data_IF_952562434556
#
_entry.id   IF_952562434556
#
_cell.length_a   1.000
_cell.length_b   1.000
_cell.length_c   1.000
_cell.angle_alpha   90.00
_cell.angle_beta   90.00
_cell.angle_gamma   90.00
#
_symmetry.space_group_name_H-M   'P 1'
#
loop_
_entity.id
_entity.type
_entity.pdbx_description
1 polymer ?
#
# COMPACT_ATOMS: atom_id res chain seq x y z
N UNK A 1 -19.47 -1.08 -24.33
CA UNK A 1 -19.63 -1.17 -23.62
C UNK A 1 -20.01 -0.71 -21.90
N UNK A 2 -20.86 -1.15 -20.86
CA UNK A 2 -20.85 -0.59 -19.84
C UNK A 2 -19.48 -1.15 -18.64
N UNK A 3 -18.51 -0.66 -18.04
CA UNK A 3 -17.40 -1.53 -17.46
C UNK A 3 -18.51 -1.89 -16.17
N UNK A 4 -18.74 -3.16 -15.93
CA UNK A 4 -19.34 -3.46 -14.48
C UNK A 4 -18.68 -2.72 -13.38
N UNK A 5 -19.19 -1.85 -12.63
CA UNK A 5 -18.87 -1.43 -11.50
C UNK A 5 -18.23 -2.32 -10.59
N UNK A 6 -18.80 -3.63 -10.67
CA UNK A 6 -18.08 -4.89 -9.08
C UNK A 6 -17.12 -5.28 -9.94
N UNK A 7 -16.47 -6.08 -8.74
CA UNK A 7 -15.28 -7.43 -8.93
C UNK A 7 -15.86 -8.52 -9.23
N UNK A 8 -15.02 -9.23 -10.38
CA UNK A 8 -15.36 -10.56 -11.01
C UNK A 8 -14.89 -11.18 -9.65
N UNK A 9 -14.63 -12.58 -10.04
CA UNK A 9 -14.77 -13.58 -8.78
C UNK A 9 -12.92 -14.25 -9.22
N UNK A 10 -12.43 -14.08 -10.51
CA UNK A 10 -11.04 -13.52 -10.38
C UNK A 10 -10.23 -12.85 -9.86
N UNK A 11 -10.68 -11.09 -10.04
CA UNK A 11 -9.86 -10.16 -8.90
C UNK A 11 -10.23 -10.35 -7.40
N UNK A 12 -11.28 -10.95 -7.39
CA UNK A 12 -11.59 -10.95 -5.74
C UNK A 12 -10.58 -11.94 -5.36
N UNK A 13 -10.36 -13.18 -5.95
CA UNK A 13 -8.96 -14.18 -5.83
C UNK A 13 -7.47 -13.33 -5.67
N UNK A 14 -7.29 -12.50 -6.47
CA UNK A 14 -6.35 -11.99 -7.15
C UNK A 14 -5.89 -11.14 -5.64
N UNK A 15 -6.74 -10.77 -5.04
CA UNK A 15 -6.72 -9.80 -4.15
C UNK A 15 -6.11 -10.48 -2.87
N UNK A 16 -6.98 -11.07 -2.56
CA UNK A 16 -6.92 -12.44 -1.79
C UNK A 16 -5.59 -12.80 -1.43
N UNK A 17 -5.35 -13.42 -2.97
CA UNK A 17 -3.93 -13.88 -2.94
C UNK A 17 -2.92 -12.43 -1.98
N UNK A 18 -2.73 -11.75 -3.09
CA UNK A 18 -2.23 -10.46 -2.53
C UNK A 18 -1.97 -9.91 -1.15
N UNK A 19 -3.30 -10.13 -0.70
CA UNK A 19 -3.67 -10.06 0.89
C UNK A 19 -2.47 -10.96 1.87
N UNK A 20 -2.67 -12.51 1.44
CA UNK A 20 -2.28 -13.50 2.04
C UNK A 20 -0.39 -13.31 2.37
N UNK A 21 -0.20 -13.22 0.49
CA UNK A 21 1.27 -13.44 0.48
C UNK A 21 1.89 -11.94 1.36
N UNK A 22 1.49 -10.98 1.26
CA UNK A 22 1.73 -9.56 1.63
C UNK A 22 1.92 -9.76 3.40
N UNK A 23 0.71 -10.41 3.73
CA UNK A 23 0.59 -10.78 5.60
C UNK A 23 1.65 -11.60 6.28
N UNK A 24 2.11 -12.45 4.83
CA UNK A 24 3.30 -13.40 5.46
C UNK A 24 5.39 -12.54 5.31
N UNK A 25 4.86 -11.71 4.03
CA UNK A 25 6.22 -11.17 4.44
C UNK A 25 6.18 -10.12 4.94
N UNK A 26 5.15 -9.26 5.32
CA UNK A 26 5.21 -7.80 6.45
C UNK A 26 5.33 -8.44 7.79
N UNK A 27 5.01 -9.90 8.66
CA UNK A 27 5.29 -10.24 9.43
C UNK A 27 7.18 -10.55 9.28
N UNK A 28 7.67 -11.38 8.38
CA UNK A 28 8.98 -11.07 8.34
C UNK A 28 9.80 -9.77 8.21
N UNK A 29 8.94 -8.63 7.84
CA UNK A 29 9.36 -7.32 7.80
C UNK A 29 9.29 -6.96 9.38
N UNK A 30 8.39 -7.41 10.30
CA UNK A 30 8.20 -6.76 11.99
C UNK A 30 9.51 -7.36 12.06
N UNK A 31 9.69 -8.19 11.91
CA UNK A 31 11.15 -8.71 12.61
C UNK A 31 12.48 -8.19 12.10
N UNK A 32 12.71 -7.98 11.03
CA UNK A 32 13.78 -7.19 10.48
C UNK A 32 13.28 -5.66 11.48
N UNK A 33 12.19 -4.84 11.41
CA UNK A 33 12.06 -3.61 12.24
C UNK A 33 12.49 -3.49 13.64
N UNK A 34 11.91 -4.68 14.06
CA UNK A 34 12.34 -5.05 15.33
C UNK A 34 13.70 -5.11 15.64
N UNK A 35 14.53 -5.68 15.30
CA UNK A 35 15.79 -5.69 14.89
C UNK A 35 17.03 -4.12 14.78
N UNK A 36 16.14 -3.48 13.88
CA UNK A 36 16.47 -2.39 13.03
C UNK A 36 16.41 -1.47 14.42
N UNK A 37 15.07 -1.23 15.28
CA UNK A 37 14.70 -0.20 15.73
C UNK A 37 15.60 -0.21 17.11
N UNK A 38 15.91 -1.71 17.88
CA UNK A 38 17.06 -1.63 19.29
C UNK A 38 18.05 -1.08 18.70
N UNK A 39 18.44 -1.27 17.23
CA UNK A 39 19.98 -0.79 17.18
C UNK A 39 20.09 1.11 16.88
N UNK A 40 18.80 1.73 15.81
CA UNK A 40 19.24 2.84 15.73
C UNK A 40 17.84 3.58 16.35
N UNK A 41 16.57 3.36 17.20
CA UNK A 41 15.85 3.70 17.61
C UNK A 41 14.86 3.86 17.19
N UNK A 42 13.63 4.68 17.67
CA UNK A 42 12.21 4.99 17.72
C UNK A 42 11.78 5.60 16.03
N UNK A 43 12.63 6.31 15.47
CA UNK A 43 12.54 6.27 13.93
C UNK A 43 12.44 5.74 12.84
N UNK A 44 13.10 5.05 13.21
CA UNK A 44 13.03 3.53 12.43
C UNK A 44 11.96 2.92 12.05
N UNK A 45 10.45 3.19 12.47
CA UNK A 45 9.13 2.43 12.12
C UNK A 45 9.08 3.13 11.26
N UNK A 46 9.58 4.63 11.24
CA UNK A 46 8.58 5.74 9.72
C UNK A 46 9.51 5.60 8.77
N UNK A 47 10.79 5.10 8.96
CA UNK A 47 11.66 4.31 7.60
C UNK A 47 11.06 3.21 7.37
N UNK A 48 10.42 2.09 8.20
CA UNK A 48 10.42 1.01 7.59
C UNK A 48 8.78 1.09 7.22
N UNK A 49 8.44 2.09 7.21
CA UNK A 49 6.45 2.02 7.23
C UNK A 49 6.34 1.64 5.99
N UNK A 50 6.45 2.24 4.69
CA UNK A 50 6.54 2.21 3.79
C UNK A 50 6.22 0.93 2.81
N UNK A 51 6.81 0.15 3.74
CA UNK A 51 6.52 -1.58 2.88
C UNK A 51 5.40 -2.20 3.71
N UNK A 52 4.84 -1.63 4.23
CA UNK A 52 3.13 -2.10 5.14
C UNK A 52 2.44 -1.31 3.78
N UNK A 53 2.31 -1.04 3.41
CA UNK A 53 1.42 -0.32 2.09
C UNK A 53 1.75 -0.65 0.79
N UNK A 54 2.37 -1.24 0.55
CA UNK A 54 2.88 -2.28 -0.77
C UNK A 54 1.71 -3.67 -1.16
N UNK A 55 0.76 -3.95 -0.22
CA UNK A 55 -0.43 -4.65 -1.17
C UNK A 55 -1.33 -3.96 -1.42
N UNK A 56 -1.86 -3.08 -0.84
CA UNK A 56 -2.85 -1.78 -1.44
C UNK A 56 -2.45 -1.66 -2.88
N UNK A 57 -0.92 -1.01 -2.84
CA UNK A 57 -0.62 -0.55 -4.13
C UNK A 57 -0.65 -1.43 -5.37
N UNK A 58 0.19 -2.25 -5.11
CA UNK A 58 0.33 -3.75 -6.04
C UNK A 58 -1.50 -4.38 -6.68
N UNK A 59 -2.10 -4.38 -5.35
CA UNK A 59 -3.73 -5.08 -6.20
C UNK A 59 -4.32 -3.71 -6.89
N UNK A 60 -4.18 -2.57 -6.53
CA UNK A 60 -4.51 -1.38 -7.15
C UNK A 60 -3.98 -1.52 -8.49
N UNK A 61 -2.78 -1.21 -8.51
CA UNK A 61 -2.53 -1.49 -10.29
C UNK A 61 -2.89 -2.10 -10.90
N UNK A 62 -2.89 -3.10 -10.33
CA UNK A 62 -3.26 -4.61 -11.35
C UNK A 62 -4.51 -4.65 -11.74
N UNK A 63 -5.81 -4.66 -10.56
CA UNK A 63 -7.03 -4.67 -11.09
C UNK A 63 -7.90 -3.25 -11.23
N UNK A 64 -7.08 -1.76 -10.78
CA UNK A 64 -7.82 -0.78 -11.25
C UNK A 64 -9.42 -0.21 -11.31
N UNK A 65 -9.88 -0.90 -10.28
CA UNK A 65 -11.17 -0.51 -9.49
C UNK A 65 -11.66 -0.30 -7.73
N UNK A 66 -12.33 0.91 -7.82
CA UNK A 66 -12.89 1.50 -6.99
C UNK A 66 -12.75 0.45 -5.45
N UNK A 67 -12.11 0.39 -4.18
CA UNK A 67 -12.09 -0.17 -3.08
C UNK A 67 -11.02 -1.10 -3.07
N UNK A 68 -10.27 -1.64 -4.25
CA UNK A 68 -8.85 -3.08 -4.42
C UNK A 68 -7.82 -2.38 -3.58
N UNK A 69 -7.56 -1.24 -3.48
CA UNK A 69 -5.95 -0.59 -2.47
C UNK A 69 -6.65 -0.83 -1.18
N UNK A 70 -7.61 -0.61 -0.51
CA UNK A 70 -8.39 -0.44 0.64
C UNK A 70 -8.66 -2.40 1.43
N UNK A 71 -9.64 -2.87 0.31
CA UNK A 71 -9.82 -4.01 0.66
C UNK A 71 -8.50 -5.40 0.85
N UNK A 72 -7.11 -4.79 0.04
CA UNK A 72 -6.18 -5.97 -0.26
C UNK A 72 -5.00 -5.67 1.06
N UNK A 73 -5.06 -4.40 1.86
CA UNK A 73 -4.48 -3.73 2.80
C UNK A 73 -5.11 -4.75 4.05
N UNK A 74 -6.36 -4.11 4.24
CA UNK A 74 -6.84 -5.12 5.50
C UNK A 74 -7.30 -5.57 5.33
N UNK A 75 -7.17 -7.38 4.15
CA UNK A 75 -6.85 -8.23 4.09
C UNK A 75 -5.69 -9.27 4.71
N UNK A 76 -4.67 -8.03 4.17
CA UNK A 76 -3.53 -8.48 4.65
C UNK A 76 -2.88 -8.23 6.34
N UNK A 77 -3.72 -7.26 6.64
CA UNK A 77 -3.61 -6.98 8.22
C UNK A 77 -4.37 -8.04 9.00
N UNK A 78 -5.26 -8.79 8.31
CA UNK A 78 -6.58 -9.43 8.89
C UNK A 78 -5.78 -10.88 8.99
N UNK A 79 -5.09 -10.85 7.98
CA UNK A 79 -4.17 -12.57 7.91
C UNK A 79 -2.85 -12.51 8.84
N UNK A 80 -2.36 -11.19 8.72
CA UNK A 80 -1.60 -10.96 9.61
C UNK A 80 -2.20 -11.32 11.32
N UNK A 81 -3.07 -10.82 12.04
CA UNK A 81 -3.72 -11.36 13.05
C UNK A 81 -3.99 -12.73 13.43
N UNK A 82 -4.40 -13.20 11.86
CA UNK A 82 -4.95 -14.81 11.64
C UNK A 82 -3.43 -15.44 12.27
N UNK A 83 -2.55 -15.36 11.72
CA UNK A 83 -0.95 -15.67 11.48
C UNK A 83 -0.54 -15.03 13.30
N UNK A 84 -1.02 -14.81 14.00
CA UNK A 84 -0.17 -14.80 15.31
C UNK A 84 0.74 -13.17 15.52
N UNK A 85 0.37 -12.10 14.65
CA UNK A 85 1.36 -10.92 14.80
C UNK A 85 1.25 -10.29 16.17
N UNK A 86 2.66 -10.13 17.00
CA UNK A 86 2.34 -9.21 17.33
C UNK A 86 1.38 -7.69 18.22
N UNK A 87 1.17 -7.88 17.33
CA UNK A 87 0.45 -6.15 17.15
C UNK A 87 -1.09 -6.19 17.75
N UNK A 88 -1.62 -7.83 17.10
CA UNK A 88 -2.78 -8.22 17.51
C UNK A 88 -4.12 -7.91 16.90
N UNK A 89 -5.14 -7.77 17.05
CA UNK A 89 -6.88 -6.96 16.71
C UNK A 89 -6.49 -5.65 16.20
N UNK A 90 -5.65 -4.97 17.04
CA UNK A 90 -5.50 -3.35 16.27
C UNK A 90 -5.09 -3.41 15.16
N UNK A 91 -4.37 -4.20 14.32
CA UNK A 91 -3.64 -4.19 13.48
C UNK A 91 -4.64 -3.98 11.97
N UNK A 92 -5.59 -4.47 12.44
CA UNK A 92 -7.29 -4.29 11.40
C UNK A 92 -7.40 -2.78 11.51
N UNK A 93 -7.70 -2.08 11.93
CA UNK A 93 -7.75 -0.49 12.10
C UNK A 93 -6.44 -0.05 11.65
N UNK A 94 -5.20 -0.45 12.02
CA UNK A 94 -3.92 0.48 11.38
C UNK A 94 -4.39 -0.17 9.69
N UNK A 95 -4.04 -1.66 9.13
CA UNK A 95 -4.54 -2.02 7.67
C UNK A 95 -6.21 -1.15 7.22
N UNK A 96 -6.87 -0.93 7.95
CA UNK A 96 -7.54 -0.32 7.42
C UNK A 96 -7.53 1.27 7.00
N UNK A 97 -6.70 1.63 7.89
CA UNK A 97 -6.56 3.45 7.95
C UNK A 97 -5.42 3.59 6.83
N UNK A 98 -4.38 2.90 6.79
CA UNK A 98 -3.58 2.51 5.79
C UNK A 98 -4.25 2.28 4.07
N UNK A 99 -4.95 1.57 4.33
CA UNK A 99 -5.68 1.04 3.02
C UNK A 99 -6.31 2.37 1.79
N UNK A 100 -7.27 2.80 3.13
CA UNK A 100 -8.25 4.34 3.12
C UNK A 100 -7.49 5.21 2.31
N UNK A 101 -5.93 5.28 3.18
CA UNK A 101 -5.01 6.58 2.34
C UNK A 101 -4.29 6.22 1.18
N UNK A 102 -4.46 5.17 1.19
CA UNK A 102 -4.13 4.70 -0.60
C UNK A 102 -5.20 4.65 -1.59
N UNK A 103 -6.37 4.33 -1.00
CA UNK A 103 -7.53 4.43 -2.00
C UNK A 103 -8.10 5.29 -2.34
N UNK A 104 -7.93 6.73 -1.17
CA UNK A 104 -8.20 8.08 -1.50
C UNK A 104 -7.49 8.63 -2.39
N UNK A 105 -6.55 8.48 -3.11
CA UNK A 105 -5.31 8.71 -3.72
C UNK A 105 -5.73 8.45 -5.08
N UNK A 106 -6.67 7.21 -5.42
CA UNK A 106 -6.48 6.63 -6.05
C UNK A 106 -8.09 6.70 -6.71
N UNK A 107 -9.29 7.30 -5.46
CA UNK A 107 -10.29 7.51 -6.02
C UNK A 107 -10.09 9.29 -6.30
N UNK A 108 -9.30 10.55 -6.05
CA UNK A 108 -8.48 11.59 -6.61
C UNK A 108 -8.19 11.54 -8.00
N UNK A 109 -8.27 10.26 -8.43
CA UNK A 109 -8.01 10.19 -10.11
C UNK A 109 -8.78 9.96 -10.58
N UNK A 110 -10.38 9.51 -9.93
CA UNK A 110 -11.13 8.14 -10.29
C UNK A 110 -10.98 7.22 -10.80
N UNK A 111 -10.10 6.42 -10.48
CA UNK A 111 -9.47 5.18 -10.64
C UNK A 111 -8.95 5.00 -12.45
N UNK A 112 -8.27 5.99 -12.68
CA UNK A 112 -7.85 6.11 -13.73
C UNK A 112 -6.70 6.01 -14.16
N UNK A 113 -5.95 6.77 -13.47
CA UNK A 113 -4.46 7.27 -13.45
C UNK A 113 -3.90 6.12 -12.53
N UNK A 114 -2.73 5.44 -12.87
CA UNK A 114 -1.62 4.41 -12.15
C UNK A 114 0.10 4.58 -12.16
N UNK A 115 0.34 5.78 -12.53
CA UNK A 115 1.23 6.13 -13.45
C UNK A 115 2.37 6.03 -12.36
N UNK A 116 3.59 5.81 -12.36
CA UNK A 116 4.64 6.20 -11.27
C UNK A 116 4.30 7.10 -9.96
N UNK A 117 4.22 8.40 -10.88
CA UNK A 117 3.85 9.40 -9.74
C UNK A 117 2.55 9.07 -8.39
N UNK A 118 1.19 8.61 -9.52
CA UNK A 118 0.57 8.46 -8.67
C UNK A 118 0.15 6.87 -7.57
N UNK A 119 1.36 6.23 -7.86
CA UNK A 119 2.07 5.05 -6.62
C UNK A 119 2.31 5.56 -5.83
N UNK A 120 3.47 6.60 -6.39
CA UNK A 120 4.05 6.88 -5.10
C UNK A 120 3.16 7.98 -4.17
N UNK A 121 2.44 9.01 -5.19
CA UNK A 121 1.14 9.81 -3.99
C UNK A 121 0.56 8.77 -3.33
N UNK A 122 -0.29 7.74 -3.78
CA UNK A 122 -0.88 6.60 -2.94
C UNK A 122 -0.02 5.86 -1.70
N UNK A 123 1.43 5.85 -1.63
CA UNK A 123 2.24 5.66 -0.57
C UNK A 123 2.21 6.68 0.30
N UNK A 124 2.16 7.81 0.09
CA UNK A 124 2.40 9.18 0.36
C UNK A 124 0.83 9.21 1.59
N UNK A 125 -0.05 9.06 0.88
CA UNK A 125 -1.60 8.75 1.29
C UNK A 125 -1.64 8.05 2.57
N UNK A 126 -0.81 6.38 1.98
CA UNK A 126 -1.61 5.61 3.35
C UNK A 126 -0.46 5.80 4.46
N UNK A 127 0.62 6.65 3.96
CA UNK A 127 1.64 7.32 5.52
C UNK A 127 1.63 8.37 5.59
N UNK A 128 0.55 9.06 5.27
CA UNK A 128 -0.18 10.57 6.35
C UNK A 128 -1.49 10.18 7.28
N UNK A 129 -2.07 9.21 6.86
CA UNK A 129 -3.51 8.37 7.36
C UNK A 129 -2.45 7.63 8.65
N UNK A 130 -1.53 6.98 7.79
CA UNK A 130 -0.97 6.33 9.03
C UNK A 130 -0.47 6.91 10.09
N UNK A 131 0.48 8.45 10.10
CA UNK A 131 0.83 8.95 10.82
C UNK A 131 -0.22 9.70 11.66
N UNK A 132 -1.62 10.12 11.02
CA UNK A 132 -2.43 11.00 11.92
C UNK A 132 -2.94 9.76 12.78
N UNK A 133 -3.01 8.21 12.50
CA UNK A 133 -3.44 7.58 13.36
C UNK A 133 -2.88 7.21 14.22
N UNK A 134 -1.43 6.79 14.08
CA UNK A 134 -0.25 6.77 15.12
C UNK A 134 -0.51 7.75 16.17
N UNK A 135 -0.38 9.21 15.61
CA UNK A 135 -0.32 10.68 16.52
C UNK A 135 -1.41 10.19 17.79
N UNK A 136 -2.92 9.80 17.28
CA UNK A 136 -3.58 9.82 18.01
C UNK A 136 -3.59 9.23 19.19
N UNK A 137 -3.03 7.62 18.47
CA UNK A 137 -3.12 6.22 19.46
C UNK A 137 -1.83 6.22 20.25
N UNK A 138 -0.57 7.13 20.05
CA UNK A 138 0.48 7.00 20.66
C UNK A 138 0.60 8.75 21.50
N UNK A 139 -0.32 9.08 21.56
CA UNK A 139 -0.19 11.07 22.45
C UNK A 139 1.05 11.80 21.36
N UNK A 140 1.01 11.73 20.26
CA UNK A 140 2.45 12.39 19.82
C UNK A 140 2.45 13.23 20.33
N UNK A 141 1.30 14.66 20.45
CA UNK A 141 1.35 15.33 20.94
C UNK A 141 2.33 16.32 22.08
N UNK A 142 3.00 15.57 22.67
CA UNK A 142 3.44 15.29 23.73
C UNK A 142 4.79 15.36 23.58
N UNK A 143 5.59 14.59 21.93
CA UNK A 143 6.54 15.22 21.29
C UNK A 143 7.09 16.61 21.22
N UNK A 144 8.35 16.95 20.93
CA UNK A 144 9.39 17.49 20.54
C UNK A 144 8.52 18.05 19.05
N UNK A 145 8.05 18.95 18.60
CA UNK A 145 7.65 19.69 17.17
C UNK A 145 8.57 18.85 15.75
N UNK A 146 9.96 19.50 16.45
CA UNK A 146 10.87 19.04 15.34
C UNK A 146 11.06 17.20 15.02
N UNK A 147 10.94 16.59 15.99
CA UNK A 147 11.15 15.19 16.15
C UNK A 147 9.48 14.85 15.23
N UNK A 148 8.23 15.39 15.57
CA UNK A 148 7.36 14.99 14.94
C UNK A 148 7.17 15.67 12.90
N UNK A 149 8.46 16.66 12.58
CA UNK A 149 8.51 16.44 11.61
C UNK A 149 9.52 15.53 10.79
N UNK A 150 10.39 15.49 11.75
CA UNK A 150 11.13 14.56 10.73
C UNK A 150 10.25 13.01 11.23
N UNK A 151 9.70 12.83 11.84
CA UNK A 151 9.11 11.22 11.59
C UNK A 151 7.96 11.41 10.72
N UNK A 152 7.32 12.78 10.10
CA UNK A 152 6.39 12.60 9.34
C UNK A 152 7.02 12.88 7.91
N UNK A 153 7.86 13.49 7.80
CA UNK A 153 8.84 13.77 6.47
C UNK A 153 9.24 12.17 5.91
N UNK A 154 10.07 11.27 7.05
CA UNK A 154 10.84 9.85 6.39
C UNK A 154 9.36 8.94 6.41
N UNK A 155 7.91 8.73 6.64
CA UNK A 155 7.35 8.51 6.76
C UNK A 155 6.68 8.56 5.35
N UNK A 156 6.79 9.72 4.85
CA UNK A 156 6.02 10.30 3.31
C UNK A 156 6.92 9.88 2.94
N UNK A 157 8.36 9.82 2.99
CA UNK A 157 9.69 9.63 1.63
C UNK A 157 9.19 7.51 1.73
N UNK A 158 9.29 6.88 3.05
CA UNK A 158 9.20 5.76 2.72
C UNK A 158 7.76 5.24 2.20
N UNK A 159 7.05 5.96 2.81
CA UNK A 159 5.33 5.54 1.88
C UNK A 159 5.59 5.63 0.28
N UNK A 160 6.54 7.15 0.03
CA UNK A 160 6.59 7.06 -1.53
C UNK A 160 7.70 6.12 -2.56
N UNK A 161 8.98 5.71 -1.44
CA UNK A 161 9.56 4.82 -1.60
C UNK A 161 9.55 3.43 -1.76
N UNK A 162 8.91 3.10 -0.93
CA UNK A 162 8.80 1.35 0.10
C UNK A 162 7.70 0.98 -0.60
N UNK A 163 6.46 2.06 -0.17
CA UNK A 163 5.20 1.59 -0.70
C UNK A 163 4.88 1.75 -2.41
N UNK A 164 5.02 2.92 -3.16
CA UNK A 164 4.80 3.59 -3.91
C UNK A 164 5.51 2.67 -5.67
N UNK A 165 7.29 3.42 -4.93
CA UNK A 165 8.02 2.96 -6.12
C UNK A 165 8.54 1.35 -6.27
N UNK A 166 8.49 0.70 -4.98
CA UNK A 166 8.43 -0.51 -4.83
C UNK A 166 7.23 -1.22 -5.56
N UNK A 167 6.38 -1.19 -4.95
CA UNK A 167 5.11 -1.52 -5.66
C UNK A 167 4.82 -1.87 -6.80
N UNK A 168 5.29 -0.25 -7.86
CA UNK A 168 5.25 -0.48 -8.98
C UNK A 168 6.44 -1.10 -9.50
N UNK A 169 7.62 -1.51 -9.18
CA UNK A 169 8.53 -2.18 -9.59
C UNK A 169 8.16 -3.58 -9.37
N UNK A 170 7.80 -4.03 -8.64
CA UNK A 170 6.99 -5.46 -8.19
C UNK A 170 5.91 -5.60 -9.10
N UNK A 171 5.07 -4.77 -9.61
CA UNK A 171 4.00 -4.88 -10.38
C UNK A 171 4.54 -5.27 -11.86
N UNK A 172 5.73 -4.12 -12.57
CA UNK A 172 6.35 -4.82 -13.32
C UNK A 172 6.60 -5.96 -13.81
N UNK A 173 7.56 -6.18 -12.68
CA UNK A 173 7.69 -7.77 -12.22
C UNK A 173 7.49 -8.88 -12.75
N UNK A 174 6.00 -8.92 -12.27
CA UNK A 174 4.57 -9.94 -12.55
C UNK A 174 4.00 -9.40 -14.11
N UNK A 175 4.18 -8.36 -14.17
CA UNK A 175 3.57 -8.25 -15.85
C UNK A 175 5.20 -9.29 -16.67
N UNK A 176 6.09 -8.48 -16.82
CA UNK A 176 7.08 -9.25 -17.46
C UNK A 176 6.62 -11.12 -17.46
N UNK A 177 6.26 -11.42 -16.07
CA UNK A 177 5.96 -13.06 -16.42
C UNK A 177 4.39 -13.85 -17.42
N UNK A 178 4.34 -12.74 -17.30
CA UNK A 178 2.55 -13.11 -18.42
C UNK A 178 1.71 -13.06 -16.76
N UNK A 179 1.85 -13.27 -16.14
CA UNK A 179 0.66 -13.65 -15.09
C UNK A 179 0.03 -12.76 -14.89
N UNK A 180 -0.13 -11.31 -15.16
CA UNK A 180 -1.20 -10.29 -15.61
C UNK A 180 -1.74 -10.48 -16.41
N UNK A 181 -1.89 -11.29 -17.54
CA UNK A 181 -2.66 -11.22 -18.51
C UNK A 181 -4.15 -11.19 -18.31
N UNK A 182 -4.69 -10.49 -19.23
CA UNK A 182 -6.62 -10.31 -18.69
C UNK A 182 -6.67 -9.55 -17.96
N UNK A 183 -5.65 -9.08 -17.28
CA UNK A 183 -6.20 -7.50 -15.88
C UNK A 183 -6.29 -6.50 -16.67
N UNK A 184 -6.66 -5.14 -15.79
CA UNK A 184 -6.67 -4.07 -16.36
C UNK A 184 -5.61 -3.60 -17.01
N UNK A 185 -4.59 -4.12 -16.00
CA UNK A 185 -3.03 -3.72 -16.32
C UNK A 185 -2.60 -3.97 -18.12
N UNK A 186 -2.99 -5.11 -18.28
CA UNK A 186 -2.55 -5.63 -19.48
C UNK A 186 -3.28 -4.75 -20.75
N UNK A 187 -4.97 -4.93 -20.76
CA UNK A 187 -5.41 -3.83 -21.56
C UNK A 187 -4.58 -2.55 -21.36
N UNK A 188 -4.63 -2.07 -20.08
CA UNK A 188 -3.54 -0.72 -20.63
C UNK A 188 -2.36 -0.06 -20.78
N UNK A 189 -1.58 -1.52 -20.90
CA UNK A 189 -0.35 -1.92 -21.53
C UNK A 189 -0.40 -1.67 -23.13
N UNK A 190 -1.77 -2.65 -23.28
CA UNK A 190 -1.64 -3.31 -25.11
C UNK A 190 -2.49 -2.11 -25.94
N UNK A 191 -2.81 -0.81 -25.14
CA UNK A 191 -3.08 0.18 -25.84
C UNK A 191 -2.33 1.17 -25.86
N UNK A 192 -1.09 1.82 -26.95
CA UNK A 192 -0.46 2.66 -26.89
C UNK A 192 -1.34 4.19 -26.36
N UNK A 193 -1.01 5.14 -25.87
CA UNK A 193 -1.76 6.11 -25.28
C UNK A 193 -1.52 6.91 -26.61
N UNK A 194 -2.58 7.45 -27.34
CA UNK A 194 -2.52 8.43 -28.49
C UNK A 194 -2.12 9.62 -28.43
N UNK A 195 -1.02 9.85 -27.33
CA UNK A 195 -0.76 11.14 -26.96
C UNK A 195 0.39 11.33 -26.94
N UNK A 196 1.20 10.43 -27.93
CA UNK A 196 2.85 10.97 -28.93
C UNK A 196 2.73 10.80 -29.81
N UNK A 197 1.58 11.32 -30.76
CA UNK A 197 1.59 11.20 -32.44
C UNK A 197 1.25 12.89 -32.26
N UNK A 198 1.53 14.05 -32.37
CA UNK A 198 2.02 15.26 -32.56
C UNK A 198 2.99 15.86 -32.26
#
# INVERSE_FOLDING_TARGET
MARSSGWTLRETLVVAVIGAVFAVLYLGWVQLWLIAQAVFGSLTMDVFMGFWFVASIVAAAIIRKPGVAFAAEFLAAAVQVLLGSPAGLILLVSGAVQGAGAELVFAATRWRNYSLPVLMAAGIGAAMFSFIYTWIRFDYGALNPTILVAMFVLRCLSGALLGGFLGHLIVEALYRTGALTGFAIDAAKRTPSAATAV
#
